data_IF_257466546673
#
_entry.id   IF_257466546673
#
_cell.length_a   1.000
_cell.length_b   1.000
_cell.length_c   1.000
_cell.angle_alpha   90.00
_cell.angle_beta   90.00
_cell.angle_gamma   90.00
#
_symmetry.space_group_name_H-M   'P 1'
#
loop_
_entity.id
_entity.type
_entity.pdbx_description
1 polymer ?
#
# COMPACT_ATOMS: atom_id res chain seq x y z
N UNK A 1 9.46 -9.37 61.62
CA UNK A 1 10.73 -9.71 62.43
C UNK A 1 11.96 -8.73 62.60
N UNK A 2 12.05 -9.05 63.51
CA UNK A 2 13.06 -7.73 64.53
C UNK A 2 14.38 -8.25 63.28
N UNK A 3 15.04 -7.37 63.21
CA UNK A 3 16.73 -7.54 63.00
C UNK A 3 17.86 -6.76 63.34
N UNK A 4 18.99 -7.42 63.89
CA UNK A 4 19.75 -6.08 64.08
C UNK A 4 21.15 -6.39 63.42
N UNK A 5 20.65 -6.59 62.10
CA UNK A 5 22.08 -6.44 61.02
C UNK A 5 22.31 -4.84 60.97
N UNK A 6 23.89 -4.49 60.56
CA UNK A 6 24.20 -4.04 60.26
C UNK A 6 23.66 -3.40 58.86
N UNK A 7 23.86 -2.15 58.43
CA UNK A 7 23.50 -2.01 56.64
C UNK A 7 23.95 -3.09 55.41
N UNK A 8 22.83 -3.43 54.86
CA UNK A 8 23.04 -4.42 53.94
C UNK A 8 21.79 -4.30 53.03
N UNK A 9 22.01 -4.59 51.95
CA UNK A 9 20.96 -3.84 50.58
C UNK A 9 20.91 -2.68 50.80
N UNK A 10 19.47 -2.88 50.78
CA UNK A 10 18.53 -1.49 50.11
C UNK A 10 18.17 -0.57 51.64
N UNK A 11 18.92 -0.84 52.66
CA UNK A 11 18.68 -0.43 53.85
C UNK A 11 19.77 0.88 53.65
N UNK A 12 19.18 2.11 54.00
CA UNK A 12 19.89 3.53 53.26
C UNK A 12 19.84 4.00 54.71
N UNK A 13 19.36 3.53 56.03
CA UNK A 13 19.44 4.41 57.07
C UNK A 13 20.13 3.64 58.63
N UNK A 14 20.21 4.26 59.00
CA UNK A 14 21.01 3.77 60.24
C UNK A 14 20.23 3.46 61.20
N UNK A 15 19.98 2.43 62.27
CA UNK A 15 18.89 1.91 63.35
C UNK A 15 18.96 3.19 64.09
N UNK A 16 17.77 3.02 64.05
CA UNK A 16 17.25 4.40 65.06
C UNK A 16 16.90 4.07 66.74
N UNK A 17 16.98 2.88 67.28
CA UNK A 17 16.86 2.22 68.49
C UNK A 17 16.32 0.80 68.77
N UNK A 18 15.92 -0.16 69.21
CA UNK A 18 14.85 -1.10 69.93
C UNK A 18 14.29 -1.71 68.78
N UNK A 19 13.75 -0.91 67.60
CA UNK A 19 12.47 -1.14 66.64
C UNK A 19 13.07 -0.62 65.39
N UNK A 20 13.46 -1.36 64.57
CA UNK A 20 13.57 -0.82 62.94
C UNK A 20 12.60 -0.85 62.45
N UNK A 21 11.84 -0.15 61.66
CA UNK A 21 10.82 -0.72 60.69
C UNK A 21 10.92 -0.27 58.79
N UNK A 22 11.54 -1.32 58.76
CA UNK A 22 11.39 -1.74 57.25
C UNK A 22 10.81 -1.10 56.61
N UNK A 23 10.89 0.04 55.75
CA UNK A 23 10.01 0.67 54.80
C UNK A 23 10.79 -0.10 53.31
N UNK A 24 10.42 -1.19 53.39
CA UNK A 24 10.73 -1.91 51.88
C UNK A 24 9.80 -0.67 51.13
N UNK A 25 10.54 0.14 50.49
CA UNK A 25 10.45 0.45 48.69
C UNK A 25 10.10 -0.29 47.59
N UNK A 26 9.04 -1.48 47.93
CA UNK A 26 9.31 -1.95 46.42
C UNK A 26 9.06 -1.18 45.66
N UNK A 27 10.43 -1.42 44.93
CA UNK A 27 9.98 -0.73 43.07
C UNK A 27 8.81 -1.53 42.54
N UNK A 28 7.79 -0.38 42.02
CA UNK A 28 6.48 -1.28 41.11
C UNK A 28 7.04 -2.58 40.45
N UNK A 29 6.58 -3.68 40.74
CA UNK A 29 7.39 -4.71 40.63
C UNK A 29 7.67 -5.08 39.14
N UNK A 30 9.02 -5.56 38.92
CA UNK A 30 9.58 -5.20 38.14
C UNK A 30 9.80 -7.02 37.72
N UNK A 31 8.89 -7.36 36.74
CA UNK A 31 8.97 -8.43 36.52
C UNK A 31 9.84 -8.67 35.13
N UNK A 32 10.44 -9.70 35.32
CA UNK A 32 11.38 -9.81 34.00
C UNK A 32 10.92 -10.29 32.87
N UNK A 33 10.31 -8.68 32.26
CA UNK A 33 9.55 -9.07 30.57
C UNK A 33 10.01 -8.36 29.71
N UNK A 34 9.88 -8.54 28.45
CA UNK A 34 10.44 -7.91 27.43
C UNK A 34 10.46 -6.36 27.79
N UNK A 35 11.33 -5.55 27.56
CA UNK A 35 11.07 -3.94 27.15
C UNK A 35 9.88 -3.53 26.29
N UNK A 36 9.31 -2.88 26.68
CA UNK A 36 8.50 -2.32 25.83
C UNK A 36 8.90 -0.20 26.03
N UNK A 37 8.56 0.44 24.54
CA UNK A 37 9.10 1.70 24.43
C UNK A 37 8.13 2.43 25.23
N UNK A 38 8.47 2.55 26.51
CA UNK A 38 7.14 3.29 27.52
C UNK A 38 7.94 4.08 28.51
N UNK A 39 9.07 4.33 28.72
CA UNK A 39 10.19 5.01 29.66
C UNK A 39 10.43 4.48 31.12
N UNK A 40 10.04 2.82 31.30
CA UNK A 40 10.46 2.45 32.33
C UNK A 40 11.35 1.26 31.99
N UNK A 41 12.04 0.89 33.07
CA UNK A 41 13.15 -0.44 32.64
C UNK A 41 12.23 -1.90 33.27
N UNK A 42 11.51 -2.28 32.04
CA UNK A 42 10.26 -3.37 32.42
C UNK A 42 11.00 -4.63 32.52
N UNK A 43 12.25 -4.65 32.15
CA UNK A 43 13.59 -5.82 32.41
C UNK A 43 14.38 -6.04 34.00
N UNK A 44 14.23 -5.09 34.58
CA UNK A 44 14.87 -4.05 35.44
C UNK A 44 16.53 -4.44 35.60
N UNK A 45 17.08 -4.55 34.32
CA UNK A 45 18.17 -4.69 34.01
C UNK A 45 19.48 -3.32 34.09
N UNK A 46 18.68 -1.97 34.33
CA UNK A 46 19.16 -1.07 35.22
C UNK A 46 19.14 0.00 34.01
N UNK A 47 18.87 -0.06 32.56
CA UNK A 47 18.79 0.49 31.54
C UNK A 47 17.51 0.81 30.72
N UNK A 48 16.79 1.92 30.70
CA UNK A 48 15.50 2.00 30.19
C UNK A 48 15.29 1.51 28.79
N UNK A 49 14.25 1.48 28.55
CA UNK A 49 14.01 1.15 27.36
C UNK A 49 15.22 0.37 26.31
N UNK A 50 16.00 -0.29 26.73
CA UNK A 50 17.15 -1.12 25.87
C UNK A 50 16.31 -2.28 25.42
N UNK A 51 17.13 -2.60 24.46
CA UNK A 51 16.50 -3.94 23.42
C UNK A 51 14.88 -3.95 23.00
N UNK A 52 14.62 -3.09 22.69
CA UNK A 52 13.14 -2.83 22.04
C UNK A 52 13.17 -2.38 20.37
N UNK A 53 12.75 -4.04 20.20
CA UNK A 53 12.70 -3.99 18.95
C UNK A 53 11.30 -3.54 18.33
N UNK A 54 11.43 -2.23 17.21
CA UNK A 54 10.30 -2.06 16.51
C UNK A 54 10.00 -3.18 15.42
N UNK A 55 8.66 -3.28 15.36
CA UNK A 55 8.22 -4.15 14.12
C UNK A 55 7.30 -3.33 13.75
N UNK A 56 7.24 -3.47 12.18
CA UNK A 56 6.48 -3.10 10.62
C UNK A 56 5.81 -4.49 10.16
N UNK A 57 5.05 -5.11 9.83
CA UNK A 57 4.35 -5.72 8.36
C UNK A 57 3.42 -4.51 7.92
N UNK A 58 3.47 -5.24 6.38
CA UNK A 58 3.16 -4.37 5.64
C UNK A 58 2.19 -5.74 4.85
N UNK A 59 0.93 -5.43 4.12
CA UNK A 59 -0.28 -6.31 3.23
C UNK A 59 -0.59 -6.02 2.42
N UNK A 60 -1.36 -6.77 1.34
CA UNK A 60 -2.07 -5.86 0.32
C UNK A 60 -3.52 -6.32 0.29
N UNK A 61 -4.32 -5.78 -0.22
CA UNK A 61 -5.96 -6.32 0.23
C UNK A 61 -6.11 -6.94 -0.75
N UNK A 62 -5.26 -7.25 -2.14
CA UNK A 62 -5.60 -7.88 -3.14
C UNK A 62 -4.89 -8.01 -4.26
N UNK A 63 -4.79 -7.96 -5.27
CA UNK A 63 -4.28 -8.17 -6.33
C UNK A 63 -2.89 -7.20 -6.33
N UNK A 64 -1.73 -6.96 -6.79
CA UNK A 64 -0.78 -5.89 -6.67
C UNK A 64 -0.39 -5.91 -8.45
N UNK A 65 -0.88 -6.45 -9.32
CA UNK A 65 -0.96 -6.10 -10.66
C UNK A 65 -2.17 -5.65 -11.23
N UNK A 66 -2.43 -4.90 -11.88
CA UNK A 66 -3.37 -3.61 -12.65
C UNK A 66 -3.03 -3.08 -13.32
N UNK A 67 -4.28 -2.71 -14.20
CA UNK A 67 -4.23 -1.52 -15.12
C UNK A 67 -4.41 -0.43 -15.35
N UNK A 68 -3.41 0.41 -15.77
CA UNK A 68 -3.96 1.91 -15.64
C UNK A 68 -4.82 2.54 -15.23
N UNK A 69 -5.06 3.20 -13.79
CA UNK A 69 -6.68 3.76 -13.51
C UNK A 69 -7.15 2.81 -12.19
N UNK A 70 -6.16 1.41 -12.36
CA UNK A 70 -6.66 0.65 -10.84
C UNK A 70 -5.75 1.26 -9.68
N UNK A 71 -6.23 0.47 -8.65
CA UNK A 71 -5.38 0.56 -7.31
C UNK A 71 -5.46 -0.25 -6.34
N UNK A 72 -4.44 -0.77 -5.96
CA UNK A 72 -4.58 -1.84 -4.33
C UNK A 72 -4.41 -0.85 -3.05
N UNK A 73 -4.97 -1.14 -2.14
CA UNK A 73 -5.03 -1.00 -1.09
C UNK A 73 -3.86 -1.35 -0.06
N UNK A 74 -2.63 -1.30 -0.03
CA UNK A 74 -1.43 -1.71 1.28
C UNK A 74 -2.44 -0.91 2.63
N UNK A 75 -1.68 -2.14 3.87
CA UNK A 75 -1.53 -1.92 5.28
C UNK A 75 -1.23 -2.28 5.85
N UNK A 76 -0.21 -1.59 6.86
CA UNK A 76 0.68 -1.73 7.84
C UNK A 76 -0.03 -2.19 9.40
N UNK A 77 1.03 -2.72 9.88
CA UNK A 77 0.63 -3.15 10.76
C UNK A 77 2.64 -2.87 11.98
N UNK A 78 2.18 -1.96 12.63
CA UNK A 78 3.54 -1.56 13.38
C UNK A 78 3.33 -1.71 15.12
N UNK A 79 4.63 -1.25 15.69
CA UNK A 79 4.43 -0.88 16.88
C UNK A 79 4.57 0.40 17.46
N UNK A 80 5.67 1.06 16.59
CA UNK A 80 6.16 2.46 16.70
C UNK A 80 4.95 3.60 16.82
N UNK A 81 5.69 4.53 17.20
CA UNK A 81 4.49 5.99 17.56
C UNK A 81 4.18 6.78 16.19
N UNK A 82 5.12 6.96 15.17
CA UNK A 82 5.27 7.57 13.89
C UNK A 82 5.07 6.54 12.88
N UNK A 83 4.46 6.59 11.20
CA UNK A 83 4.17 5.57 10.65
C UNK A 83 4.58 6.96 8.97
N UNK A 84 5.68 6.12 7.90
CA UNK A 84 5.74 7.12 6.75
C UNK A 84 5.61 5.81 5.85
N UNK A 85 5.03 5.94 4.71
CA UNK A 85 5.23 5.31 3.40
C UNK A 85 6.10 6.20 2.36
N UNK A 86 7.09 4.55 1.75
CA UNK A 86 7.55 4.87 0.91
C UNK A 86 7.48 4.26 -0.12
N UNK A 87 7.92 5.09 -1.21
CA UNK A 87 7.84 4.60 -2.89
C UNK A 87 9.28 4.63 -3.17
N UNK A 88 9.89 3.06 -3.65
CA UNK A 88 11.54 2.81 -4.13
C UNK A 88 12.32 3.66 -3.22
N UNK A 89 12.39 3.23 -1.88
CA UNK A 89 12.88 3.80 -1.17
C UNK A 89 12.97 5.12 -0.56
N UNK A 90 11.84 6.05 -1.20
CA UNK A 90 11.63 7.55 -1.50
C UNK A 90 10.46 8.00 -0.73
N UNK A 91 10.41 8.67 0.49
CA UNK A 91 8.85 9.23 1.21
C UNK A 91 7.80 9.35 0.35
N UNK A 92 6.91 8.89 0.61
CA UNK A 92 5.26 9.62 0.04
C UNK A 92 4.67 10.95 0.85
N UNK A 93 5.16 12.14 0.11
CA UNK A 93 4.63 13.27 1.46
C UNK A 93 2.76 12.88 1.64
N UNK A 94 3.01 13.20 3.10
CA UNK A 94 1.85 13.13 3.82
C UNK A 94 1.06 11.50 4.16
N UNK A 95 1.94 10.92 3.76
CA UNK A 95 1.39 9.17 3.80
C UNK A 95 1.88 8.16 5.08
N UNK A 96 1.07 9.02 6.16
CA UNK A 96 1.39 9.04 7.59
C UNK A 96 0.53 7.70 7.75
N UNK A 97 -0.69 7.37 7.43
CA UNK A 97 -1.80 6.72 7.90
C UNK A 97 -1.34 5.02 7.73
N UNK A 98 -2.10 4.29 8.61
CA UNK A 98 -1.66 2.72 8.49
C UNK A 98 -2.36 2.59 7.25
N UNK A 99 -3.02 2.52 6.59
CA UNK A 99 -3.59 2.03 5.13
C UNK A 99 -2.91 3.46 3.94
N UNK A 100 -2.52 2.79 3.18
CA UNK A 100 -1.77 3.46 1.96
C UNK A 100 -2.98 2.78 0.30
N UNK A 101 -3.64 3.82 -0.44
CA UNK A 101 -3.61 3.29 -1.97
C UNK A 101 -3.03 3.45 -2.47
N UNK A 102 -2.41 2.35 -3.13
CA UNK A 102 -1.12 2.70 -4.28
C UNK A 102 -1.77 1.90 -5.68
N UNK A 103 -1.55 3.44 -6.47
CA UNK A 103 -2.13 3.20 -7.33
C UNK A 103 -1.13 3.37 -9.15
N UNK A 104 0.29 3.54 -8.54
CA UNK A 104 1.32 3.75 -9.53
C UNK A 104 2.26 2.77 -9.01
N UNK A 105 3.36 2.19 -10.57
CA UNK A 105 3.94 1.01 -10.43
C UNK A 105 5.27 1.63 -9.53
N UNK A 106 6.05 0.25 -8.49
CA UNK A 106 6.97 0.50 -7.59
C UNK A 106 6.69 -0.33 -6.29
N UNK A 107 7.91 -0.29 -5.65
CA UNK A 107 8.03 -0.78 -4.75
C UNK A 107 7.44 0.00 -3.65
N UNK A 108 6.75 -0.58 -2.60
CA UNK A 108 6.41 0.22 -1.77
C UNK A 108 6.97 -0.65 0.01
N UNK A 109 6.83 0.19 0.33
CA UNK A 109 7.53 0.07 1.82
C UNK A 109 7.02 1.07 2.84
N UNK A 110 6.94 0.87 4.29
CA UNK A 110 7.14 2.00 5.19
C UNK A 110 7.61 1.58 6.25
N UNK A 111 7.88 3.03 7.07
CA UNK A 111 8.78 3.32 7.91
C UNK A 111 7.94 3.25 9.35
N UNK A 112 8.35 3.00 10.49
CA UNK A 112 7.88 2.96 11.63
C UNK A 112 9.00 3.59 12.88
N UNK A 113 8.92 4.45 13.51
CA UNK A 113 9.69 5.42 14.62
C UNK A 113 8.88 5.25 15.50
N UNK A 114 9.84 5.53 16.90
CA UNK A 114 9.65 5.65 18.21
C UNK A 114 10.86 6.34 18.63
N UNK A 115 10.41 6.76 20.46
CA UNK A 115 11.68 6.78 20.85
C UNK A 115 12.81 6.12 20.78
N UNK A 116 12.69 4.75 20.77
CA UNK A 116 13.25 3.74 20.78
C UNK A 116 13.97 3.00 19.91
N UNK A 117 13.66 3.53 18.45
CA UNK A 117 13.86 3.04 17.20
C UNK A 117 13.17 3.73 15.75
N UNK A 118 13.81 2.58 14.63
CA UNK A 118 12.89 2.48 13.41
C UNK A 118 13.69 1.25 13.44
N UNK A 119 12.43 0.98 12.32
CA UNK A 119 11.87 0.31 11.60
C UNK A 119 11.71 -0.11 10.20
N UNK A 120 12.10 -0.62 9.37
CA UNK A 120 11.57 -0.85 7.95
C UNK A 120 10.70 -2.02 7.65
N UNK A 121 9.64 -1.89 6.82
CA UNK A 121 8.91 -3.10 6.67
C UNK A 121 9.62 -3.75 5.47
N UNK A 122 9.21 -5.34 4.97
CA UNK A 122 9.38 -5.93 3.73
C UNK A 122 8.64 -4.68 2.31
N UNK A 123 9.05 -5.49 1.36
CA UNK A 123 8.64 -4.15 0.28
C UNK A 123 7.73 -5.14 -0.54
N UNK A 124 6.44 -4.80 -0.88
CA UNK A 124 5.50 -5.01 -1.70
C UNK A 124 5.65 -4.40 -3.03
N UNK A 125 5.80 -5.00 -4.17
CA UNK A 125 5.98 -4.94 -5.37
C UNK A 125 4.47 -4.86 -5.96
N UNK A 126 3.71 -3.02 -6.44
CA UNK A 126 2.84 -2.87 -7.23
C UNK A 126 3.01 -2.53 -9.04
N UNK A 127 2.29 -3.70 -9.86
CA UNK A 127 2.63 -3.41 -10.70
C UNK A 127 1.80 -3.16 -12.01
N UNK A 128 2.03 -1.52 -12.75
CA UNK A 128 1.01 -0.92 -12.97
C UNK A 128 0.78 -1.17 -14.87
N UNK A 129 0.01 -2.20 -15.60
CA UNK A 129 -0.02 -2.18 -16.73
C UNK A 129 -0.16 -1.08 -18.01
N UNK A 130 0.21 -0.31 -18.47
CA UNK A 130 -0.32 0.56 -19.63
C UNK A 130 -1.17 0.45 -20.22
N UNK A 131 -2.83 0.88 -20.03
CA UNK A 131 -3.78 0.81 -21.47
C UNK A 131 -3.03 0.90 -22.40
N UNK A 132 -3.53 0.20 -23.49
CA UNK A 132 -3.49 0.50 -25.16
C UNK A 132 -3.97 1.86 -25.58
N UNK A 133 -3.32 2.06 -26.80
CA UNK A 133 -4.17 3.15 -27.74
C UNK A 133 -5.20 2.81 -27.93
N UNK A 134 -5.99 3.75 -28.34
CA UNK A 134 -7.44 3.16 -29.31
C UNK A 134 -8.11 4.41 -29.89
N UNK A 135 -7.18 4.96 -31.00
CA UNK A 135 -7.68 5.84 -32.08
C UNK A 135 -8.23 5.45 -33.08
N UNK A 136 -9.75 5.64 -33.29
CA UNK A 136 -10.42 5.28 -34.63
C UNK A 136 -10.48 6.63 -35.49
N UNK A 137 -10.26 6.53 -36.68
CA UNK A 137 -10.26 7.44 -37.71
C UNK A 137 -11.35 6.55 -38.77
N UNK A 138 -11.89 7.89 -40.10
CA UNK A 138 -12.36 7.36 -40.86
C UNK A 138 -11.94 7.46 -41.92
N UNK A 139 -12.05 6.48 -42.82
CA UNK A 139 -11.98 6.91 -44.43
C UNK A 139 -12.12 7.66 -45.21
N UNK A 140 -13.30 8.65 -45.00
CA UNK A 140 -14.16 9.42 -45.81
C UNK A 140 -14.52 10.26 -45.12
N UNK A 141 -15.90 10.75 -45.58
CA UNK A 141 -16.97 11.41 -44.90
C UNK A 141 -17.91 10.68 -44.19
N UNK A 142 -17.71 11.29 -42.75
CA UNK A 142 -18.89 10.66 -41.64
C UNK A 142 -20.27 10.76 -41.98
N UNK A 143 -20.87 11.64 -43.10
CA UNK A 143 -21.67 11.72 -43.16
C UNK A 143 -22.49 11.78 -44.72
N UNK A 144 -23.55 10.67 -45.06
CA UNK A 144 -23.61 10.28 -46.50
C UNK A 144 -25.60 9.70 -46.43
N UNK A 145 -26.05 9.89 -47.54
CA UNK A 145 -27.00 9.50 -47.92
C UNK A 145 -27.26 7.64 -47.73
N UNK A 146 -28.74 7.37 -47.65
CA UNK A 146 -28.82 6.35 -47.37
C UNK A 146 -28.29 5.36 -48.61
N UNK A 147 -28.37 4.32 -48.19
CA UNK A 147 -27.21 3.50 -49.07
C UNK A 147 -25.84 3.58 -49.36
N UNK A 148 -25.13 4.82 -48.77
CA UNK A 148 -23.67 4.74 -48.70
C UNK A 148 -23.12 4.34 -47.59
N UNK A 149 -21.59 4.75 -47.18
CA UNK A 149 -21.04 3.84 -46.00
C UNK A 149 -19.36 4.66 -46.04
N UNK A 150 -19.12 4.30 -44.67
CA UNK A 150 -17.84 4.71 -44.45
C UNK A 150 -17.01 3.53 -43.65
N UNK A 151 -15.73 3.31 -44.28
CA UNK A 151 -14.46 2.65 -43.20
C UNK A 151 -14.06 3.33 -42.48
N UNK A 152 -14.20 2.72 -40.93
CA UNK A 152 -13.61 2.92 -40.04
C UNK A 152 -12.55 2.36 -39.83
N UNK A 153 -11.18 2.99 -39.16
CA UNK A 153 -10.21 2.24 -38.73
C UNK A 153 -9.49 2.35 -37.69
N UNK A 154 -8.77 1.51 -36.78
CA UNK A 154 -8.43 1.72 -35.40
C UNK A 154 -6.86 0.98 -36.30
N UNK A 155 -6.19 2.05 -34.98
CA UNK A 155 -4.44 1.99 -35.26
C UNK A 155 -4.57 0.72 -34.66
N UNK A 156 -3.38 0.07 -35.74
CA UNK A 156 -3.50 -0.98 -35.14
C UNK A 156 -2.03 -1.07 -33.60
N UNK A 157 -2.27 -2.42 -32.86
CA UNK A 157 -1.54 -2.53 -31.55
C UNK A 157 -1.30 -3.51 -31.53
N UNK A 158 0.10 -4.01 -31.86
CA UNK A 158 0.82 -5.29 -31.53
C UNK A 158 0.58 -5.94 -30.34
N UNK A 159 -0.04 -7.18 -30.13
CA UNK A 159 -0.70 -8.02 -29.18
C UNK A 159 -1.92 -7.68 -28.53
N UNK A 160 -2.80 -7.21 -29.73
CA UNK A 160 -4.08 -6.52 -29.14
C UNK A 160 -5.24 -7.47 -29.85
N UNK A 161 -6.39 -7.38 -29.71
CA UNK A 161 -7.70 -8.17 -29.83
C UNK A 161 -8.32 -6.16 -29.81
N UNK A 162 -9.45 -6.61 -31.10
CA UNK A 162 -10.47 -5.38 -31.23
C UNK A 162 -11.74 -5.68 -31.00
N UNK A 163 -12.59 -4.93 -30.30
CA UNK A 163 -14.06 -4.89 -30.59
C UNK A 163 -14.76 -3.64 -31.01
N UNK A 164 -15.72 -3.84 -32.15
CA UNK A 164 -16.57 -2.64 -32.75
C UNK A 164 -17.66 -2.94 -31.69
N UNK A 165 -18.18 -1.41 -31.34
CA UNK A 165 -19.84 -1.26 -30.71
C UNK A 165 -20.26 0.17 -31.79
N UNK A 166 -21.67 0.09 -31.30
CA UNK A 166 -22.43 1.26 -32.41
C UNK A 166 -22.90 1.28 -30.87
N UNK A 167 -23.31 2.49 -30.46
CA UNK A 167 -24.61 3.13 -29.65
C UNK A 167 -24.00 2.22 -28.16
N UNK A 168 -22.56 1.96 -27.84
CA UNK A 168 -23.02 1.44 -26.48
C UNK A 168 -22.66 -0.21 -26.81
N UNK A 169 -23.34 -0.56 -27.78
CA UNK A 169 -23.97 -2.23 -28.29
C UNK A 169 -22.65 -2.89 -28.94
N UNK A 170 -21.77 -3.92 -28.37
CA UNK A 170 -20.90 -4.62 -28.95
C UNK A 170 -21.49 -5.34 -30.62
N UNK A 171 -20.62 -5.06 -31.49
CA UNK A 171 -21.34 -4.90 -33.05
C UNK A 171 -20.39 -7.09 -33.20
N UNK A 172 -21.37 -8.22 -33.29
CA UNK A 172 -20.99 -9.05 -33.11
C UNK A 172 -20.20 -9.68 -34.41
N UNK A 173 -19.16 -10.42 -34.07
CA UNK A 173 -17.95 -10.80 -35.41
C UNK A 173 -17.23 -9.73 -35.25
N UNK A 174 -17.59 -8.33 -35.42
CA UNK A 174 -16.44 -7.09 -35.37
C UNK A 174 -15.39 -6.77 -35.04
N UNK A 175 -14.18 -7.68 -35.31
CA UNK A 175 -13.35 -8.23 -34.21
C UNK A 175 -11.64 -7.20 -35.28
N UNK A 176 -12.18 -7.55 -36.62
CA UNK A 176 -10.84 -6.44 -37.13
C UNK A 176 -10.49 -5.32 -36.90
N UNK A 177 -9.37 -4.90 -37.24
CA UNK A 177 -9.06 -3.41 -37.36
C UNK A 177 -9.62 -1.96 -38.18
N UNK A 178 -10.71 -2.55 -38.88
CA UNK A 178 -11.37 -2.10 -39.61
C UNK A 178 -12.95 -2.66 -39.38
N UNK A 179 -14.11 -1.35 -39.57
CA UNK A 179 -15.06 -1.55 -39.68
C UNK A 179 -16.01 -0.73 -40.85
N UNK A 180 -16.83 -1.19 -41.72
CA UNK A 180 -17.56 -0.31 -42.57
C UNK A 180 -18.79 -0.10 -42.33
N UNK A 181 -19.11 0.74 -41.80
CA UNK A 181 -20.40 1.64 -40.85
C UNK A 181 -21.35 1.77 -42.21
N UNK A 182 -22.62 1.35 -42.04
CA UNK A 182 -23.83 1.75 -43.04
C UNK A 182 -24.57 2.17 -42.78
N UNK A 183 -24.80 2.68 -41.58
CA UNK A 183 -25.97 3.46 -40.59
C UNK A 183 -25.53 4.33 -39.70
N UNK A 184 -26.29 5.22 -39.52
CA UNK A 184 -25.96 6.11 -38.52
C UNK A 184 -25.94 5.74 -37.02
N UNK A 185 -24.61 6.14 -36.26
CA UNK A 185 -24.64 5.80 -34.84
C UNK A 185 -23.29 6.38 -34.65
N UNK A 186 -23.10 6.16 -33.35
CA UNK A 186 -21.58 6.24 -32.71
C UNK A 186 -20.92 5.18 -32.40
N UNK A 187 -19.91 4.96 -33.19
CA UNK A 187 -18.91 4.01 -33.31
C UNK A 187 -17.92 3.95 -32.70
N UNK A 188 -17.41 3.21 -31.54
CA UNK A 188 -16.14 3.05 -30.98
C UNK A 188 -15.20 1.78 -31.31
N UNK A 189 -14.10 1.70 -31.04
CA UNK A 189 -13.88 0.11 -30.72
C UNK A 189 -12.90 0.22 -29.42
N UNK A 190 -12.90 -1.16 -28.82
CA UNK A 190 -12.00 -1.49 -27.79
C UNK A 190 -11.04 -2.06 -28.16
N UNK A 191 -9.76 -1.86 -27.73
CA UNK A 191 -8.59 -2.37 -27.77
C UNK A 191 -7.76 -2.81 -26.65
N UNK A 192 -7.84 -4.15 -26.67
CA UNK A 192 -7.36 -4.83 -25.01
C UNK A 192 -5.72 -5.83 -25.70
N UNK A 193 -5.02 -5.30 -24.54
CA UNK A 193 -3.92 -6.32 -24.82
C UNK A 193 -4.15 -7.80 -24.41
N UNK A 194 -3.94 -8.56 -25.28
CA UNK A 194 -3.91 -10.35 -24.91
C UNK A 194 -3.25 -10.61 -23.67
N UNK A 195 -2.29 -10.08 -23.44
CA UNK A 195 -0.71 -10.60 -22.50
C UNK A 195 -1.88 -10.20 -21.08
N UNK A 196 -2.20 -8.83 -20.86
CA UNK A 196 -2.39 -8.46 -19.71
C UNK A 196 -4.16 -8.36 -19.34
N UNK A 197 -4.73 -8.13 -20.18
CA UNK A 197 -6.21 -7.58 -20.50
C UNK A 197 -6.12 -6.62 -20.61
N UNK A 198 -5.34 -5.62 -20.37
CA UNK A 198 -5.52 -4.18 -20.19
C UNK A 198 -6.36 -3.64 -21.26
N UNK A 199 -7.54 -2.88 -21.68
CA UNK A 199 -7.78 -2.28 -22.39
C UNK A 199 -8.19 -0.54 -22.60
N UNK A 200 -8.57 -0.23 -23.24
CA UNK A 200 -9.12 1.01 -23.83
C UNK A 200 -9.62 1.31 -25.09
N UNK A 201 -11.05 1.31 -24.70
CA UNK A 201 -12.34 2.07 -25.83
C UNK A 201 -11.73 3.48 -26.40
N UNK A 202 -12.37 3.42 -27.96
CA UNK A 202 -12.16 5.16 -28.19
C UNK A 202 -12.69 6.39 -27.75
N UNK A 203 -12.38 7.30 -28.55
CA UNK A 203 -13.70 8.34 -28.48
C UNK A 203 -15.09 7.90 -29.28
N UNK A 204 -15.81 8.07 -29.39
CA UNK A 204 -17.00 8.43 -30.51
C UNK A 204 -16.66 9.55 -31.35
#
# INVERSE_FOLDING_TARGET
GYSYSPISGNKTDASLGEEDYWAIKLSPECFASPEICNTFDDNCNGIIDDDVIETITISAAGITEFCQGGSVSLSATYSGTSLQWQKNGVDIPGATLAAYTAATKGNYACVTTSDCGTAISETIFVNVFKNPKAIVSAAGPTTFCFGGNVTLNVSPVAGSSYQWYKDASPIPGATVTNYLATTAGIYKCRVTKTATGCYKTSAG
#
